data_IF_859698385936
#
_entry.id   IF_859698385936
#
_cell.length_a   1.000
_cell.length_b   1.000
_cell.length_c   1.000
_cell.angle_alpha   90.00
_cell.angle_beta   90.00
_cell.angle_gamma   90.00
#
_symmetry.space_group_name_H-M   'P 1'
#
loop_
_entity.id
_entity.type
_entity.pdbx_description
1 polymer ?
#
# COMPACT_ATOMS: atom_id res chain seq x y z
N UNK A 1 -20.54 -20.51 20.98
CA UNK A 1 -21.25 -20.40 19.25
C UNK A 1 -20.62 -19.44 18.71
N UNK A 2 -19.64 -20.20 17.78
CA UNK A 2 -19.40 -19.20 16.72
C UNK A 2 -19.90 -18.29 15.71
N UNK A 3 -20.37 -17.06 15.98
CA UNK A 3 -21.33 -16.41 15.05
C UNK A 3 -21.37 -16.64 13.45
N UNK A 4 -20.66 -17.57 12.92
CA UNK A 4 -20.86 -17.51 11.79
C UNK A 4 -21.96 -17.79 11.14
N UNK A 5 -23.02 -18.20 11.73
CA UNK A 5 -24.66 -17.97 10.88
C UNK A 5 -25.24 -16.85 10.58
N UNK A 6 -24.60 -16.43 11.15
CA UNK A 6 -24.88 -14.86 10.70
C UNK A 6 -24.54 -13.94 9.39
N UNK A 7 -23.48 -14.43 9.16
CA UNK A 7 -22.68 -13.83 7.52
C UNK A 7 -22.75 -14.56 6.55
N UNK A 8 -23.76 -15.72 6.45
CA UNK A 8 -24.32 -17.01 5.42
C UNK A 8 -25.50 -16.10 4.65
N UNK A 9 -25.11 -16.25 2.98
CA UNK A 9 -25.91 -15.67 2.19
C UNK A 9 -27.10 -17.09 1.77
N UNK A 10 -26.78 -18.11 2.56
CA UNK A 10 -27.80 -19.15 2.03
C UNK A 10 -27.13 -20.07 2.88
N UNK A 11 -27.89 -21.18 3.51
CA UNK A 11 -27.45 -22.55 4.35
C UNK A 11 -28.18 -23.57 3.34
N UNK A 12 -27.51 -24.53 3.14
CA UNK A 12 -28.04 -26.29 3.16
C UNK A 12 -27.34 -27.61 4.22
N UNK A 13 -28.20 -28.35 4.06
CA UNK A 13 -27.81 -29.91 4.87
C UNK A 13 -26.84 -30.78 4.16
N UNK A 14 -25.63 -31.26 4.23
CA UNK A 14 -25.38 -32.04 2.80
C UNK A 14 -24.85 -33.46 4.39
N UNK A 15 -24.70 -34.77 4.03
CA UNK A 15 -24.82 -35.95 4.19
C UNK A 15 -23.35 -36.74 3.52
N UNK A 16 -23.00 -35.58 2.51
CA UNK A 16 -21.64 -36.60 1.70
C UNK A 16 -20.44 -36.79 2.21
N UNK A 17 -20.29 -36.51 3.18
CA UNK A 17 -19.07 -37.20 3.80
C UNK A 17 -19.16 -38.61 4.36
N UNK A 18 -18.37 -39.20 3.79
CA UNK A 18 -18.39 -40.60 4.08
C UNK A 18 -17.72 -41.15 5.65
N UNK A 19 -18.59 -41.92 6.50
CA UNK A 19 -19.04 -41.99 7.66
C UNK A 19 -19.21 -40.82 8.25
N UNK A 20 -19.41 -39.88 8.22
CA UNK A 20 -19.87 -38.80 8.82
C UNK A 20 -21.61 -38.79 9.81
N UNK A 21 -21.68 -39.24 10.98
CA UNK A 21 -23.16 -39.98 11.16
C UNK A 21 -23.59 -38.57 11.60
N UNK A 22 -23.20 -37.35 11.67
CA UNK A 22 -24.09 -36.04 11.24
C UNK A 22 -24.47 -34.96 10.81
N UNK A 23 -24.94 -34.33 10.38
CA UNK A 23 -25.33 -33.51 9.71
C UNK A 23 -24.86 -32.33 9.28
N UNK A 24 -23.77 -32.09 8.64
CA UNK A 24 -23.10 -31.00 8.41
C UNK A 24 -23.63 -29.95 7.48
N UNK A 25 -23.32 -28.73 7.88
CA UNK A 25 -23.94 -27.21 7.78
C UNK A 25 -22.64 -26.83 6.36
N UNK A 26 -23.47 -26.81 5.12
CA UNK A 26 -23.10 -25.89 4.06
C UNK A 26 -23.27 -24.60 4.06
N UNK A 27 -22.56 -23.76 3.99
CA UNK A 27 -23.02 -22.03 3.59
C UNK A 27 -22.29 -21.67 2.81
N UNK A 28 -23.41 -20.84 1.97
CA UNK A 28 -22.44 -19.77 0.74
C UNK A 28 -22.26 -18.59 1.75
N UNK A 29 -21.06 -18.34 1.91
CA UNK A 29 -20.73 -17.06 2.71
C UNK A 29 -20.92 -15.71 1.58
N UNK A 30 -21.21 -14.87 2.53
CA UNK A 30 -21.55 -13.36 1.95
C UNK A 30 -20.85 -12.92 1.22
N UNK A 31 -20.88 -11.98 -0.34
CA UNK A 31 -19.74 -11.60 -1.15
C UNK A 31 -19.26 -10.14 0.29
N UNK A 32 -17.86 -10.49 -0.73
CA UNK A 32 -16.55 -9.34 0.10
C UNK A 32 -17.14 -7.99 -0.39
N UNK A 33 -16.88 -6.87 0.60
CA UNK A 33 -17.50 -5.97 0.71
C UNK A 33 -17.17 -4.61 -0.59
N UNK A 34 -16.07 -4.94 -1.23
CA UNK A 34 -15.45 -4.68 -2.01
C UNK A 34 -13.88 -5.37 -2.38
N UNK A 35 -13.20 -4.87 -3.61
CA UNK A 35 -11.61 -5.08 -3.70
C UNK A 35 -10.85 -3.80 -3.57
N UNK A 36 -9.89 -4.30 -2.67
CA UNK A 36 -8.70 -2.97 -1.95
C UNK A 36 -7.64 -3.82 -2.60
N UNK A 37 -6.82 -2.94 -3.82
CA UNK A 37 -6.01 -3.36 -4.10
C UNK A 37 -4.76 -2.63 -3.43
N UNK A 38 -3.63 -3.06 -2.53
CA UNK A 38 -2.60 -2.55 -1.74
C UNK A 38 -1.18 -2.86 -2.93
N UNK A 39 -0.41 -1.05 -2.77
CA UNK A 39 0.61 -1.29 -3.50
C UNK A 39 1.85 -0.41 -2.93
N UNK A 40 3.15 -1.03 -2.22
CA UNK A 40 4.21 0.12 -1.54
C UNK A 40 4.56 0.50 -2.79
N UNK A 41 5.62 1.29 -1.94
CA UNK A 41 6.91 1.73 -2.93
C UNK A 41 7.91 1.23 -3.06
N UNK A 42 9.14 1.97 -3.58
CA UNK A 42 10.16 1.31 -3.86
C UNK A 42 10.79 0.12 -2.86
N UNK A 43 11.49 -0.89 -3.06
CA UNK A 43 12.56 -1.52 -1.92
C UNK A 43 11.19 -2.69 -1.14
N UNK A 44 10.47 -2.29 -1.06
CA UNK A 44 9.77 -3.49 -0.61
C UNK A 44 9.39 -4.90 -1.31
N UNK A 45 10.03 -6.31 -0.57
CA UNK A 45 9.47 -7.21 -1.04
C UNK A 45 8.18 -7.89 -0.46
N UNK A 46 7.57 -6.86 0.12
CA UNK A 46 6.23 -7.41 0.85
C UNK A 46 6.00 -7.16 2.07
N UNK A 47 7.40 -6.69 2.99
CA UNK A 47 7.26 -6.79 4.80
C UNK A 47 5.98 -5.86 5.28
N UNK A 48 5.59 -4.79 4.47
CA UNK A 48 4.31 -4.46 4.86
C UNK A 48 3.04 -4.81 4.90
N UNK A 49 3.05 -5.98 3.80
CA UNK A 49 1.71 -6.05 3.52
C UNK A 49 0.74 -6.80 4.50
N UNK A 50 1.58 -8.36 5.27
CA UNK A 50 0.65 -8.60 6.36
C UNK A 50 -0.10 -7.92 7.49
N UNK A 51 0.84 -6.83 7.95
CA UNK A 51 0.72 -5.80 8.41
C UNK A 51 -1.02 -5.23 8.34
N UNK A 52 -0.50 -4.63 6.61
CA UNK A 52 -1.21 -4.21 6.32
C UNK A 52 -3.17 -4.63 6.17
N UNK A 53 -2.82 -6.09 5.61
CA UNK A 53 -3.49 -6.55 5.39
C UNK A 53 -4.51 -7.15 6.61
N UNK A 54 -3.87 -7.03 8.06
CA UNK A 54 -4.40 -7.44 9.08
C UNK A 54 -5.21 -6.14 9.68
N UNK A 55 -4.69 -4.96 9.24
CA UNK A 55 -5.15 -4.11 10.14
C UNK A 55 -6.44 -3.41 8.93
N UNK A 56 -6.37 -4.01 8.14
CA UNK A 56 -7.49 -3.52 7.46
C UNK A 56 -8.66 -4.59 7.56
N UNK A 57 -8.39 -5.73 7.17
CA UNK A 57 -9.43 -6.51 8.02
C UNK A 57 -10.09 -6.56 9.28
N UNK A 58 -9.17 -6.40 10.23
CA UNK A 58 -9.76 -5.68 11.65
C UNK A 58 -10.95 -4.31 11.69
N UNK A 59 -10.30 -3.36 10.65
CA UNK A 59 -10.89 -2.38 10.41
C UNK A 59 -11.96 -2.59 9.87
N UNK A 60 -12.65 -3.28 8.86
CA UNK A 60 -13.60 -3.31 8.12
C UNK A 60 -14.56 -4.48 8.99
N UNK A 61 -13.90 -5.43 9.21
CA UNK A 61 -14.80 -6.45 10.18
C UNK A 61 -16.14 -5.28 11.30
N UNK A 62 -14.92 -4.56 12.01
CA UNK A 62 -15.21 -3.75 12.85
C UNK A 62 -16.33 -2.72 12.08
N UNK A 63 -16.04 -2.20 11.15
CA UNK A 63 -16.78 -1.48 10.30
C UNK A 63 -18.32 -1.34 9.67
N UNK A 64 -18.45 -2.31 9.27
CA UNK A 64 -19.07 -3.32 8.34
C UNK A 64 -20.11 -4.13 9.25
N UNK A 65 -19.26 -4.38 10.35
CA UNK A 65 -19.93 -5.53 11.16
C UNK A 65 -19.51 -7.44 10.27
N UNK A 66 -18.58 -7.60 9.92
CA UNK A 66 -18.30 -8.68 9.16
C UNK A 66 -16.91 -9.26 9.57
N UNK A 67 -17.24 -9.89 10.74
CA UNK A 67 -16.01 -10.81 11.93
C UNK A 67 -15.66 -12.18 10.95
N UNK A 68 -16.48 -12.33 10.10
CA UNK A 68 -15.86 -13.39 8.91
C UNK A 68 -14.64 -13.00 8.40
N UNK A 69 -14.13 -11.70 8.04
CA UNK A 69 -13.14 -11.69 7.08
C UNK A 69 -11.34 -11.83 8.07
N UNK A 70 -10.72 -12.76 6.76
CA UNK A 70 -9.54 -12.88 7.53
C UNK A 70 -8.53 -12.92 6.70
N UNK A 71 -7.18 -11.83 6.90
CA UNK A 71 -6.02 -12.18 6.31
C UNK A 71 -5.24 -13.01 6.36
N UNK A 72 -4.92 -13.19 4.60
CA UNK A 72 -3.75 -14.00 4.56
C UNK A 72 -2.74 -13.65 5.09
N UNK A 73 -2.30 -15.47 5.28
CA UNK A 73 -0.63 -15.11 6.20
C UNK A 73 0.52 -15.14 4.94
N UNK A 74 1.69 -14.58 5.72
CA UNK A 74 2.91 -14.20 4.63
C UNK A 74 4.09 -15.32 4.93
N UNK A 75 4.54 -15.58 3.99
CA UNK A 75 5.90 -16.38 4.29
C UNK A 75 5.86 -17.77 4.88
N UNK A 76 4.48 -18.07 5.55
CA UNK A 76 4.17 -19.39 6.38
C UNK A 76 5.02 -20.78 5.85
N UNK A 77 5.44 -20.97 4.50
CA UNK A 77 6.16 -22.14 4.18
C UNK A 77 7.44 -21.75 4.18
N UNK A 78 8.07 -20.75 4.18
CA UNK A 78 9.71 -20.03 4.55
C UNK A 78 9.76 -20.35 6.08
N UNK A 79 8.80 -19.87 6.72
CA UNK A 79 9.05 -19.80 8.50
C UNK A 79 8.97 -21.54 8.86
N UNK A 80 8.22 -22.27 8.47
CA UNK A 80 8.03 -23.59 8.18
C UNK A 80 9.47 -24.42 8.60
N UNK A 81 9.82 -23.81 7.20
CA UNK A 81 11.53 -24.27 6.72
C UNK A 81 12.64 -23.72 7.68
N UNK A 82 12.29 -22.58 7.83
CA UNK A 82 13.07 -22.02 8.94
C UNK A 82 13.45 -22.49 10.41
N UNK A 83 12.36 -22.71 10.77
CA UNK A 83 11.92 -23.66 11.92
C UNK A 83 12.32 -24.53 12.18
N UNK A 84 12.35 -25.45 11.14
CA UNK A 84 12.81 -26.56 10.72
C UNK A 84 14.78 -27.08 10.82
N UNK A 85 15.20 -25.65 10.19
CA UNK A 85 16.73 -25.35 10.24
C UNK A 85 17.25 -24.90 11.48
N UNK A 86 16.42 -23.94 12.22
CA UNK A 86 16.25 -23.94 13.52
C UNK A 86 16.20 -24.97 14.78
N UNK A 87 15.86 -26.08 14.67
CA UNK A 87 15.35 -27.37 15.11
C UNK A 87 16.53 -28.09 15.38
N UNK A 88 17.27 -27.91 14.08
CA UNK A 88 18.81 -28.87 13.79
C UNK A 88 18.21 -30.08 13.14
N UNK A 89 16.32 -30.25 12.57
CA UNK A 89 16.48 -30.88 11.43
C UNK A 89 16.71 -30.92 9.91
N UNK A 90 17.18 -31.61 9.40
CA UNK A 90 17.92 -31.69 7.85
C UNK A 90 16.96 -31.24 7.06
N UNK A 91 16.99 -29.76 6.76
CA UNK A 91 15.66 -29.37 5.41
C UNK A 91 15.99 -30.10 4.63
N UNK A 92 14.66 -30.77 3.83
CA UNK A 92 14.31 -31.20 2.69
C UNK A 92 14.73 -30.97 1.35
N UNK A 93 14.83 -30.95 0.19
CA UNK A 93 15.19 -29.73 -1.24
C UNK A 93 14.53 -29.04 -0.87
N UNK A 94 13.24 -28.91 -1.08
CA UNK A 94 12.15 -28.07 -0.80
C UNK A 94 12.40 -26.85 0.42
N UNK A 95 12.94 -27.49 1.47
CA UNK A 95 13.45 -26.36 2.40
C UNK A 95 14.22 -25.53 1.96
N UNK A 96 15.79 -26.19 1.63
CA UNK A 96 16.43 -25.71 1.26
C UNK A 96 16.19 -24.72 0.29
N UNK A 97 15.64 -24.62 -0.73
CA UNK A 97 14.83 -24.07 -2.03
C UNK A 97 14.39 -22.80 -1.49
N UNK A 98 13.17 -23.13 -0.67
CA UNK A 98 12.68 -21.91 0.17
C UNK A 98 13.45 -21.25 1.04
N UNK A 99 14.40 -21.53 1.64
CA UNK A 99 15.63 -20.80 2.48
C UNK A 99 16.49 -20.07 1.79
N UNK A 100 16.56 -20.51 0.70
CA UNK A 100 17.63 -19.54 -0.51
C UNK A 100 17.33 -18.77 -1.29
N UNK A 101 15.99 -18.55 -1.35
CA UNK A 101 15.05 -17.53 -2.06
C UNK A 101 14.09 -16.98 -1.39
N UNK A 102 14.37 -15.96 0.02
CA UNK A 102 14.02 -15.44 0.76
C UNK A 102 12.70 -14.07 -0.18
N UNK A 103 13.41 -13.06 -0.91
CA UNK A 103 12.81 -12.65 -1.56
C UNK A 103 11.45 -13.11 -2.14
N UNK A 104 11.16 -13.75 -2.63
CA UNK A 104 10.19 -14.60 -3.34
C UNK A 104 9.16 -14.82 -2.18
N UNK A 105 9.82 -15.75 -1.18
CA UNK A 105 9.13 -16.51 -0.36
C UNK A 105 8.84 -16.11 1.18
N UNK A 106 9.71 -14.91 1.31
CA UNK A 106 9.01 -14.82 3.11
C UNK A 106 8.11 -13.57 3.11
N UNK A 107 8.00 -13.39 1.76
CA UNK A 107 7.14 -12.61 1.90
C UNK A 107 5.74 -12.73 0.65
N UNK A 108 5.69 -14.15 0.57
CA UNK A 108 4.52 -14.65 -0.08
C UNK A 108 3.45 -14.40 0.63
N UNK A 109 2.07 -13.98 -0.19
CA UNK A 109 1.10 -14.63 0.36
C UNK A 109 0.42 -16.20 0.29
N UNK A 110 0.05 -16.20 1.64
CA UNK A 110 -0.78 -18.08 1.51
C UNK A 110 -2.12 -18.02 1.45
N UNK A 111 -2.64 -18.74 1.03
CA UNK A 111 -4.23 -18.49 0.80
C UNK A 111 -5.03 -19.35 1.58
N UNK A 112 -3.92 -20.99 1.70
CA UNK A 112 -4.56 -22.53 1.71
C UNK A 112 -4.96 -22.56 2.88
N UNK A 113 -4.91 -22.11 4.32
CA UNK A 113 -5.00 -22.22 5.31
C UNK A 113 -4.36 -21.23 6.81
N UNK A 114 -5.37 -20.72 7.55
CA UNK A 114 -6.80 -20.66 7.81
C UNK A 114 -7.12 -19.83 6.28
N UNK A 115 -8.10 -20.14 5.97
CA UNK A 115 -9.25 -20.05 4.79
C UNK A 115 -8.94 -18.69 4.55
N UNK A 116 -8.25 -17.91 3.61
CA UNK A 116 -8.54 -16.42 3.35
C UNK A 116 -9.53 -16.04 2.98
N UNK A 117 -9.86 -15.00 3.90
CA UNK A 117 -11.21 -14.02 3.09
C UNK A 117 -10.97 -13.17 3.21
N UNK A 118 -10.29 -11.94 2.05
CA UNK A 118 -9.86 -10.94 2.35
C UNK A 118 -9.93 -10.11 1.26
N UNK A 119 -10.53 -8.98 1.53
CA UNK A 119 -10.67 -7.85 0.22
C UNK A 119 -9.55 -7.52 -0.23
N UNK A 120 -8.19 -7.67 0.31
CA UNK A 120 -6.97 -7.17 0.00
C UNK A 120 -6.28 -8.18 -1.04
N UNK A 121 -5.82 -7.41 -2.66
CA UNK A 121 -4.96 -8.00 -2.89
C UNK A 121 -3.90 -7.33 -3.39
N UNK A 122 -2.98 -7.73 -2.59
CA UNK A 122 -1.30 -7.10 -2.92
C UNK A 122 -0.87 -7.29 -3.93
N UNK A 123 -0.77 -6.19 -4.57
CA UNK A 123 0.26 -5.79 -5.76
C UNK A 123 1.82 -5.76 -6.13
N UNK A 124 2.36 -6.46 -6.36
CA UNK A 124 3.65 -6.63 -6.37
C UNK A 124 4.17 -6.08 -7.63
N UNK A 125 4.87 -5.73 -7.22
CA UNK A 125 5.61 -4.67 -8.50
C UNK A 125 7.19 -4.36 -8.73
N UNK A 126 7.84 -3.87 -9.66
CA UNK A 126 9.66 -4.42 -9.80
C UNK A 126 10.19 -4.07 -11.28
N UNK A 127 11.33 -3.98 -11.09
CA UNK A 127 12.11 -3.88 -12.40
C UNK A 127 12.70 -5.36 -12.33
N UNK A 128 12.36 -6.19 -13.58
CA UNK A 128 13.57 -7.47 -14.07
C UNK A 128 14.97 -7.00 -15.51
N UNK A 129 15.91 -7.11 -14.82
CA UNK A 129 16.98 -6.97 -15.62
C UNK A 129 17.19 -7.95 -17.20
N UNK A 130 17.01 -7.34 -18.05
CA UNK A 130 16.82 -8.07 -19.60
C UNK A 130 18.61 -9.07 -19.56
N UNK A 131 18.83 -9.63 -20.11
CA UNK A 131 19.87 -10.49 -20.17
C UNK A 131 21.42 -9.70 -20.04
N UNK A 132 21.21 -9.10 -21.01
CA UNK A 132 22.50 -7.73 -21.27
C UNK A 132 22.82 -7.03 -19.98
N UNK A 133 21.56 -6.41 -19.33
CA UNK A 133 22.05 -5.85 -18.19
C UNK A 133 22.40 -6.65 -16.96
N UNK A 134 22.53 -8.34 -16.78
CA UNK A 134 22.94 -9.08 -15.47
C UNK A 134 24.54 -8.89 -15.99
N UNK A 135 25.36 -8.63 -14.52
CA UNK A 135 26.86 -9.00 -14.69
C UNK A 135 26.98 -10.76 -14.71
N UNK A 136 28.14 -10.39 -15.56
CA UNK A 136 28.32 -11.90 -15.87
C UNK A 136 30.23 -11.96 -15.99
N UNK A 137 30.49 -13.25 -15.85
CA UNK A 137 31.80 -13.66 -15.77
C UNK A 137 32.74 -14.01 -16.78
N UNK A 138 34.11 -14.18 -16.75
CA UNK A 138 34.71 -14.68 -17.70
C UNK A 138 33.97 -15.80 -18.88
N UNK A 139 33.46 -16.89 -18.19
CA UNK A 139 32.90 -17.76 -18.72
C UNK A 139 31.13 -17.83 -18.80
N UNK A 140 30.83 -16.58 -18.94
CA UNK A 140 29.34 -16.09 -19.37
C UNK A 140 28.45 -16.52 -18.43
N UNK A 141 28.81 -16.73 -17.00
CA UNK A 141 27.54 -17.02 -15.81
C UNK A 141 27.26 -15.85 -14.97
N UNK A 142 26.44 -15.74 -14.67
CA UNK A 142 25.78 -14.39 -13.66
C UNK A 142 26.43 -14.71 -12.58
N UNK A 143 27.45 -13.31 -12.37
CA UNK A 143 27.93 -12.95 -11.24
C UNK A 143 27.56 -12.82 -9.68
N UNK A 144 27.80 -13.24 -8.96
CA UNK A 144 27.31 -13.34 -7.15
C UNK A 144 28.08 -12.75 -6.54
N UNK A 145 27.55 -11.36 -5.81
CA UNK A 145 28.40 -11.35 -4.39
C UNK A 145 27.61 -11.69 -3.22
N UNK A 146 27.98 -12.18 -2.69
CA UNK A 146 27.57 -12.73 -1.13
C UNK A 146 26.04 -13.75 -1.36
N UNK A 147 26.17 -14.56 -2.60
CA UNK A 147 24.58 -15.26 -2.79
C UNK A 147 23.98 -14.81 -3.82
N UNK A 148 24.15 -12.89 -3.11
CA UNK A 148 22.91 -12.34 -4.82
C UNK A 148 23.52 -12.33 -6.11
N UNK A 149 22.68 -12.24 -6.82
CA UNK A 149 23.19 -11.49 -8.40
C UNK A 149 22.91 -10.18 -8.49
N UNK A 150 24.11 -9.73 -9.83
CA UNK A 150 24.44 -8.28 -9.77
C UNK A 150 23.69 -7.91 -10.99
N UNK A 151 23.47 -6.60 -11.86
CA UNK A 151 23.63 -6.02 -12.98
C UNK A 151 24.66 -5.38 -13.28
N UNK A 152 25.37 -5.13 -14.34
CA UNK A 152 26.10 -4.58 -15.37
C UNK A 152 26.64 -3.16 -14.12
N UNK A 153 25.60 -2.25 -13.58
CA UNK A 153 25.97 -1.90 -12.47
C UNK A 153 26.84 -1.85 -11.18
N UNK A 154 26.30 -3.39 -10.94
CA UNK A 154 26.86 -3.56 -9.16
C UNK A 154 25.48 -3.54 -8.12
N UNK A 155 24.39 -3.03 -8.86
CA UNK A 155 23.29 -3.34 -7.90
C UNK A 155 22.89 -4.56 -7.37
N UNK A 156 22.48 -4.98 -6.66
CA UNK A 156 21.52 -6.30 -6.09
C UNK A 156 20.32 -6.78 -6.83
N UNK A 157 20.59 -7.64 -7.78
CA UNK A 157 19.50 -8.57 -7.69
C UNK A 157 18.58 -9.77 -7.56
N UNK A 158 17.74 -10.31 -7.04
CA UNK A 158 17.39 -11.32 -6.53
C UNK A 158 17.62 -12.40 -7.72
N UNK A 159 16.61 -13.91 -7.02
CA UNK A 159 17.30 -15.16 -7.73
C UNK A 159 16.45 -14.65 -9.01
N UNK A 160 15.34 -14.18 -9.77
CA UNK A 160 15.12 -13.81 -10.72
C UNK A 160 15.54 -13.02 -11.25
N UNK A 161 16.67 -12.33 -11.04
CA UNK A 161 16.97 -11.55 -11.91
C UNK A 161 16.26 -10.06 -11.78
N UNK A 162 15.54 -10.14 -10.88
CA UNK A 162 14.73 -8.93 -10.38
C UNK A 162 14.47 -7.61 -9.29
N UNK A 163 13.84 -6.68 -8.94
CA UNK A 163 14.17 -5.84 -8.04
C UNK A 163 13.02 -5.15 -7.52
N UNK A 164 12.35 -5.60 -6.18
CA UNK A 164 11.07 -5.38 -5.89
C UNK A 164 11.01 -4.13 -5.96
N UNK A 165 10.00 -3.24 -6.57
CA UNK A 165 10.16 -1.80 -6.80
C UNK A 165 11.54 -0.64 -7.00
N UNK A 166 12.61 -1.82 -6.99
CA UNK A 166 13.53 -0.59 -7.29
C UNK A 166 14.48 -0.33 -5.98
N UNK A 167 15.98 0.92 -6.13
CA UNK A 167 16.06 0.99 -4.94
C UNK A 167 15.61 2.29 -4.69
N UNK A 168 15.58 2.59 -3.00
CA UNK A 168 15.17 3.38 -2.56
C UNK A 168 15.63 5.09 -3.56
N UNK A 169 16.92 4.98 -4.25
CA UNK A 169 17.37 6.14 -5.03
C UNK A 169 16.92 6.60 -6.41
N UNK A 170 15.77 5.13 -6.93
CA UNK A 170 15.17 5.39 -8.45
C UNK A 170 13.79 5.72 -8.38
N UNK A 171 13.61 6.56 -6.59
CA UNK A 171 12.65 7.40 -6.77
C UNK A 171 12.38 8.44 -7.65
N UNK A 172 10.63 8.98 -7.44
CA UNK A 172 10.62 10.57 -8.53
C UNK A 172 9.67 11.23 -7.72
N UNK A 173 9.88 12.19 -7.90
CA UNK A 173 7.90 12.99 -7.11
C UNK A 173 7.36 13.99 -8.00
N UNK A 174 7.27 12.99 -9.45
CA UNK A 174 6.46 13.88 -10.38
C UNK A 174 6.21 12.45 -11.74
N UNK A 175 5.24 12.74 -12.50
CA UNK A 175 4.85 10.94 -13.33
C UNK A 175 5.50 11.38 -14.27
N UNK A 176 6.02 12.48 -14.90
CA UNK A 176 7.22 12.95 -16.51
C UNK A 176 8.44 11.84 -15.83
N UNK A 177 8.90 11.96 -14.87
CA UNK A 177 10.43 11.29 -14.78
C UNK A 177 10.09 9.64 -14.56
N UNK A 178 8.64 9.41 -14.72
CA UNK A 178 8.51 7.96 -14.36
C UNK A 178 9.26 7.38 -15.71
N UNK A 179 8.94 8.15 -16.93
CA UNK A 179 9.22 8.16 -18.12
C UNK A 179 10.92 8.53 -18.45
N UNK A 180 11.79 8.61 -17.62
CA UNK A 180 13.05 9.36 -17.44
C UNK A 180 14.17 7.73 -17.83
N UNK A 181 15.15 8.63 -17.60
CA UNK A 181 16.28 7.92 -17.07
C UNK A 181 16.43 7.29 -15.78
N UNK A 182 16.70 6.22 -15.30
CA UNK A 182 16.84 6.30 -13.63
C UNK A 182 17.96 7.34 -13.40
N UNK A 183 17.70 7.21 -11.81
CA UNK A 183 19.52 8.17 -10.96
C UNK A 183 20.43 7.52 -11.62
N UNK A 184 21.27 8.68 -12.05
CA UNK A 184 23.06 8.36 -12.23
C UNK A 184 23.66 9.44 -11.03
N UNK A 185 24.67 7.59 -10.61
CA UNK A 185 25.19 8.47 -9.83
C UNK A 185 26.49 8.97 -10.56
N UNK A 186 25.83 10.73 -10.23
CA UNK A 186 26.93 11.66 -10.07
C UNK A 186 28.56 11.51 -9.53
N UNK A 187 29.61 11.97 -9.65
CA UNK A 187 30.93 11.96 -9.25
C UNK A 187 30.40 12.37 -7.85
N UNK A 188 29.75 13.29 -7.03
CA UNK A 188 29.49 13.57 -5.64
C UNK A 188 28.79 11.80 -5.25
N UNK A 189 27.83 11.60 -5.50
CA UNK A 189 27.24 10.10 -4.88
C UNK A 189 28.12 8.96 -5.60
N UNK A 190 29.00 8.96 -6.36
CA UNK A 190 29.92 8.09 -6.34
C UNK A 190 31.50 7.94 -5.56
N UNK A 191 31.52 9.28 -4.75
CA UNK A 191 32.50 10.09 -3.56
C UNK A 191 31.80 8.98 -2.31
N UNK A 192 30.34 9.76 -2.10
CA UNK A 192 29.63 9.07 -0.94
C UNK A 192 29.66 7.22 -0.91
N UNK A 193 29.80 6.49 -2.16
CA UNK A 193 29.43 5.16 -2.12
C UNK A 193 30.67 4.85 -1.60
N UNK A 194 31.65 5.36 -1.69
CA UNK A 194 33.29 4.54 -0.99
C UNK A 194 32.75 4.35 0.41
N UNK A 195 31.95 5.36 1.26
CA UNK A 195 32.30 5.25 2.70
C UNK A 195 30.97 4.49 3.21
N UNK A 196 29.83 4.05 1.98
CA UNK A 196 28.93 3.21 2.72
C UNK A 196 29.05 2.10 2.79
N UNK A 197 28.48 1.00 3.82
CA UNK A 197 28.82 -0.28 3.61
C UNK A 197 28.30 -0.81 2.36
N UNK A 198 29.07 -2.25 2.40
CA UNK A 198 28.64 -3.20 1.40
C UNK A 198 27.17 -3.62 0.90
N UNK A 199 26.58 -3.15 2.28
CA UNK A 199 25.19 -3.74 2.30
C UNK A 199 24.29 -2.58 2.11
N UNK A 200 24.44 -1.61 1.61
CA UNK A 200 23.64 -0.05 1.31
C UNK A 200 24.49 0.59 0.22
N UNK A 201 25.09 -0.24 -0.94
CA UNK A 201 25.79 -0.28 -2.12
C UNK A 201 24.71 0.57 -3.13
N UNK A 202 25.02 0.76 -3.90
CA UNK A 202 24.08 2.03 -4.65
C UNK A 202 24.91 2.05 -6.13
N UNK A 203 24.81 1.28 -7.00
CA UNK A 203 24.91 1.53 -8.36
C UNK A 203 23.74 2.60 -9.11
N UNK A 204 24.22 3.10 -10.79
CA UNK A 204 23.38 3.95 -11.40
C UNK A 204 22.06 2.83 -11.52
N UNK A 205 20.84 3.95 -11.58
CA UNK A 205 19.47 3.10 -11.77
C UNK A 205 19.01 2.45 -13.14
N UNK A 206 18.37 1.49 -13.47
CA UNK A 206 18.02 0.82 -14.69
C UNK A 206 16.53 2.29 -14.98
N UNK A 207 16.34 2.61 -16.47
CA UNK A 207 15.35 3.41 -16.51
C UNK A 207 13.89 3.18 -15.72
N UNK A 208 13.55 4.39 -15.49
CA UNK A 208 12.02 4.29 -14.81
C UNK A 208 10.86 3.72 -15.00
N UNK A 209 11.13 3.40 -16.63
CA UNK A 209 9.61 2.61 -17.44
C UNK A 209 9.28 1.45 -16.57
N UNK A 210 9.66 0.60 -16.06
CA UNK A 210 8.93 -0.50 -15.05
C UNK A 210 7.99 0.30 -14.28
N UNK A 211 8.12 1.33 -13.84
CA UNK A 211 7.19 2.19 -13.18
C UNK A 211 5.76 2.45 -14.20
N UNK A 212 6.22 2.65 -15.38
CA UNK A 212 5.28 3.00 -16.40
C UNK A 212 4.05 1.65 -16.48
N UNK A 213 4.89 0.71 -16.66
CA UNK A 213 4.91 -0.85 -16.73
C UNK A 213 3.66 -1.51 -15.53
N UNK A 214 4.31 -1.22 -14.55
CA UNK A 214 3.19 -1.04 -13.45
C UNK A 214 2.39 -0.51 -13.47
N UNK A 215 1.74 0.81 -13.59
CA UNK A 215 0.77 1.69 -14.36
C UNK A 215 -0.30 0.90 -15.01
N UNK A 216 0.28 0.84 -16.27
CA UNK A 216 -0.15 -0.62 -17.13
C UNK A 216 -0.91 -1.82 -16.34
N UNK A 217 -0.34 -2.20 -15.62
CA UNK A 217 -0.91 -3.46 -14.72
C UNK A 217 -1.60 -3.24 -13.85
N UNK A 218 -1.29 -2.32 -13.26
CA UNK A 218 -2.25 -1.65 -12.14
C UNK A 218 -3.98 -0.92 -12.61
N UNK A 219 -3.57 -0.69 -14.20
CA UNK A 219 -4.97 -0.30 -14.50
C UNK A 219 -5.71 -1.41 -15.46
N UNK A 220 -4.81 -2.22 -15.95
CA UNK A 220 -5.80 -3.52 -16.44
C UNK A 220 -6.13 -4.20 -15.33
N UNK A 221 -5.68 -4.36 -14.32
CA UNK A 221 -5.84 -5.39 -12.58
C UNK A 221 -6.93 -4.58 -12.79
N UNK A 222 -7.70 -3.54 -12.51
CA UNK A 222 -8.79 -2.45 -12.33
C UNK A 222 -10.04 -2.77 -13.55
N UNK A 223 -9.31 -2.91 -14.85
CA UNK A 223 -10.38 -3.37 -15.79
C UNK A 223 -10.86 -4.46 -15.82
N UNK A 224 -9.75 -5.38 -15.33
CA UNK A 224 -10.00 -6.96 -15.32
C UNK A 224 -11.25 -6.99 -14.22
N UNK A 225 -11.05 -6.60 -13.09
CA UNK A 225 -12.19 -7.00 -12.02
C UNK A 225 -12.99 -6.27 -12.26
N UNK A 226 -13.65 -5.10 -13.19
CA UNK A 226 -15.06 -4.94 -13.68
C UNK A 226 -15.38 -5.42 -14.61
N UNK A 227 -14.81 -5.98 -15.49
CA UNK A 227 -14.89 -6.88 -16.69
C UNK A 227 -15.93 -8.10 -16.14
N UNK A 228 -15.15 -8.58 -15.03
CA UNK A 228 -16.07 -9.83 -14.01
C UNK A 228 -16.96 -9.43 -13.49
N UNK A 229 -16.60 -7.94 -12.67
CA UNK A 229 -17.81 -7.15 -11.45
C UNK A 229 -18.40 -6.17 -12.08
N UNK A 230 -19.06 -5.23 -12.93
CA UNK A 230 -19.06 -4.31 -13.93
C UNK A 230 -19.26 -3.00 -12.71
N UNK A 231 -20.01 -3.36 -11.08
CA UNK A 231 -20.23 -2.36 -10.09
C UNK A 231 -19.38 -2.60 -8.99
N UNK A 232 -18.39 -3.43 -9.08
CA UNK A 232 -16.96 -3.72 -7.92
C UNK A 232 -16.67 -2.55 -7.52
N UNK A 233 -16.36 -2.22 -5.95
CA UNK A 233 -16.32 -0.82 -5.77
C UNK A 233 -14.50 -1.33 -5.44
N UNK A 234 -13.93 -0.69 -6.35
CA UNK A 234 -12.21 -1.03 -6.12
C UNK A 234 -11.50 0.49 -5.62
N UNK A 235 -11.32 0.05 -4.29
CA UNK A 235 -10.23 1.21 -3.67
C UNK A 235 -8.77 0.59 -3.83
N UNK A 236 -8.26 1.52 -4.30
CA UNK A 236 -6.38 1.57 -4.02
C UNK A 236 -5.84 2.37 -2.76
N UNK A 237 -5.00 1.24 -1.97
CA UNK A 237 -4.00 1.89 -1.21
C UNK A 237 -2.74 1.89 -1.63
N UNK A 238 -2.10 3.05 -1.75
CA UNK A 238 -0.88 3.05 -2.30
C UNK A 238 0.12 3.40 -0.98
N UNK A 239 1.08 3.23 -0.74
CA UNK A 239 2.35 3.72 0.07
C UNK A 239 3.66 4.16 -1.14
N UNK A 240 4.15 5.49 -0.64
CA UNK A 240 5.56 6.45 -1.09
C UNK A 240 5.24 5.85 -2.62
N UNK A 241 6.01 5.40 -3.88
CA UNK A 241 6.14 5.66 -5.33
C UNK A 241 5.20 4.64 -5.76
N UNK A 242 4.63 3.63 -5.30
CA UNK A 242 3.29 3.10 -5.05
C UNK A 242 2.02 4.09 -5.39
N UNK A 243 2.37 5.36 -4.89
CA UNK A 243 0.47 6.03 -5.14
C UNK A 243 1.31 7.02 -6.23
N UNK A 244 2.61 7.38 -6.86
CA UNK A 244 2.68 7.78 -8.04
C UNK A 244 1.91 6.89 -9.44
N UNK A 245 2.75 5.49 -9.27
CA UNK A 245 1.82 4.24 -10.18
C UNK A 245 0.40 4.19 -10.01
N UNK A 246 -0.30 4.82 -8.85
CA UNK A 246 -1.43 4.82 -9.24
C UNK A 246 -2.66 5.95 -9.61
N UNK A 247 -1.64 6.94 -9.64
CA UNK A 247 -1.90 8.03 -10.42
C UNK A 247 -2.12 8.18 -11.27
N UNK A 248 -0.91 7.78 -12.61
CA UNK A 248 -0.38 7.03 -13.43
C UNK A 248 -1.58 6.60 -13.82
N UNK A 249 -1.65 5.36 -13.03
CA UNK A 249 -3.14 4.36 -13.49
C UNK A 249 -4.15 4.34 -14.02
N UNK A 250 -4.24 5.90 -13.02
CA UNK A 250 -5.65 6.47 -13.29
C UNK A 250 -5.73 7.14 -14.05
N UNK A 251 -4.82 7.64 -14.76
CA UNK A 251 -4.66 8.54 -15.82
C UNK A 251 -4.33 7.53 -17.60
N UNK A 252 -4.28 6.41 -17.44
CA UNK A 252 -4.07 5.76 -18.42
C UNK A 252 -5.62 5.00 -18.28
N UNK A 253 -6.40 5.17 -17.35
CA UNK A 253 -7.52 4.20 -17.29
C UNK A 253 -8.62 5.58 -18.22
N UNK A 254 -8.40 6.41 -18.20
CA UNK A 254 -8.98 7.86 -18.33
C UNK A 254 -8.61 8.08 -20.07
N UNK A 255 -7.60 7.57 -20.53
CA UNK A 255 -6.99 7.56 -21.33
C UNK A 255 -7.64 6.53 -22.42
N UNK A 256 -8.23 5.39 -21.89
CA UNK A 256 -8.68 3.91 -22.43
C UNK A 256 -10.30 4.22 -22.05
N UNK A 257 -10.90 5.37 -21.60
CA UNK A 257 -12.12 5.32 -21.66
C UNK A 257 -12.40 4.63 -20.85
N UNK A 258 -11.97 4.31 -19.70
CA UNK A 258 -12.48 3.70 -18.55
C UNK A 258 -12.48 4.42 -17.17
N UNK A 259 -13.39 3.56 -16.21
CA UNK A 259 -13.31 4.04 -14.91
C UNK A 259 -12.42 4.05 -13.87
N UNK A 260 -12.12 4.79 -13.30
CA UNK A 260 -10.88 5.21 -12.39
C UNK A 260 -11.32 4.14 -11.39
N UNK A 261 -10.59 4.55 -10.09
CA UNK A 261 -10.99 3.76 -9.40
C UNK A 261 -11.75 4.47 -8.14
N UNK A 262 -12.80 4.02 -7.51
CA UNK A 262 -13.71 4.23 -6.62
C UNK A 262 -12.85 5.01 -5.25
N UNK A 263 -12.02 4.69 -4.96
CA UNK A 263 -11.18 5.55 -3.57
C UNK A 263 -9.84 5.36 -4.16
N UNK A 264 -9.38 6.66 -3.57
CA UNK A 264 -7.87 6.60 -3.88
C UNK A 264 -7.20 6.71 -2.34
N UNK A 265 -6.32 6.19 -1.57
CA UNK A 265 -5.88 6.71 -0.24
C UNK A 265 -4.19 6.56 -0.65
N UNK A 266 -3.58 7.85 -0.67
CA UNK A 266 -2.18 7.96 -0.94
C UNK A 266 -1.41 8.13 0.76
N UNK A 267 -0.44 6.99 0.92
CA UNK A 267 0.09 7.23 2.21
C UNK A 267 1.49 7.70 1.79
N UNK A 268 2.11 8.58 2.58
CA UNK A 268 3.50 9.30 2.82
C UNK A 268 4.09 9.17 1.04
N UNK A 269 3.26 10.35 0.32
CA UNK A 269 3.72 9.90 -0.93
C UNK A 269 4.52 11.25 -1.40
N UNK A 270 5.85 10.60 -1.89
CA UNK A 270 6.61 11.50 -2.60
C UNK A 270 6.25 12.70 -3.59
N UNK A 271 5.13 12.51 -3.91
CA UNK A 271 4.55 13.38 -5.00
C UNK A 271 4.83 14.94 -4.54
N UNK A 272 5.03 15.67 -5.67
CA UNK A 272 5.52 17.32 -5.25
C UNK A 272 4.42 18.13 -6.06
N UNK A 273 4.56 18.95 -5.04
CA UNK A 273 3.35 20.19 -5.94
C UNK A 273 4.24 21.36 -5.89
N UNK A 274 5.06 21.30 -5.57
CA UNK A 274 6.22 23.13 -5.44
C UNK A 274 6.72 23.11 -6.71
N UNK A 275 6.41 23.97 -7.95
CA UNK A 275 6.88 24.70 -8.93
C UNK A 275 8.92 24.33 -9.19
N UNK A 276 8.93 24.81 -8.08
CA UNK A 276 10.74 25.00 -7.84
C UNK A 276 11.46 23.90 -7.52
N UNK A 277 11.04 22.38 -6.94
CA UNK A 277 11.23 21.04 -6.93
C UNK A 277 11.27 20.56 -8.10
N UNK A 278 9.78 20.53 -9.10
CA UNK A 278 9.71 19.62 -10.46
C UNK A 278 10.47 20.06 -11.25
N UNK A 279 10.37 19.63 -12.56
CA UNK A 279 11.08 19.95 -13.86
C UNK A 279 10.80 21.27 -14.30
N UNK A 280 11.04 21.98 -14.69
CA UNK A 280 10.81 22.99 -15.97
C UNK A 280 9.73 22.84 -16.38
N UNK A 281 8.84 24.16 -16.37
CA UNK A 281 7.45 23.87 -17.10
C UNK A 281 6.46 22.36 -16.74
N UNK A 282 6.25 22.26 -15.81
CA UNK A 282 5.66 21.27 -15.17
C UNK A 282 4.68 21.39 -14.24
N UNK A 283 3.48 21.37 -14.34
CA UNK A 283 2.47 22.16 -13.65
C UNK A 283 1.59 20.80 -12.96
N UNK A 284 2.56 20.13 -11.80
CA UNK A 284 2.25 18.64 -10.85
C UNK A 284 1.02 19.15 -10.23
N UNK A 285 0.51 20.14 -9.53
CA UNK A 285 -0.86 20.87 -9.27
C UNK A 285 -1.71 20.29 -10.35
N UNK A 286 -1.45 21.25 -11.12
CA UNK A 286 -3.01 20.91 -12.60
C UNK A 286 -2.36 18.98 -12.74
N UNK A 287 -1.83 18.65 -12.54
CA UNK A 287 -1.94 17.21 -12.99
C UNK A 287 -2.59 16.29 -12.24
N UNK A 288 -2.14 16.34 -11.04
CA UNK A 288 -2.80 16.21 -9.82
C UNK A 288 -4.42 15.85 -9.37
N UNK A 289 -4.59 17.83 -9.97
CA UNK A 289 -6.26 18.16 -9.72
C UNK A 289 -7.44 17.65 -10.54
N UNK A 290 -6.50 17.09 -12.05
CA UNK A 290 -7.08 16.53 -13.20
C UNK A 290 -7.70 15.16 -13.01
N UNK A 291 -6.37 14.45 -12.19
CA UNK A 291 -6.68 13.08 -12.10
C UNK A 291 -7.65 12.90 -10.80
N UNK A 292 -7.25 13.63 -9.90
CA UNK A 292 -8.55 13.18 -9.03
C UNK A 292 -9.74 14.07 -8.96
N UNK A 293 -9.78 15.15 -9.77
CA UNK A 293 -11.27 15.03 -10.35
C UNK A 293 -11.77 13.85 -11.32
N UNK A 294 -11.36 13.23 -12.23
CA UNK A 294 -11.66 12.24 -12.85
C UNK A 294 -11.83 10.93 -11.94
N UNK A 295 -11.53 11.41 -10.71
CA UNK A 295 -11.67 9.93 -9.71
C UNK A 295 -13.23 10.15 -9.05
N UNK A 296 -13.13 11.41 -9.13
CA UNK A 296 -13.82 12.25 -7.92
C UNK A 296 -15.45 12.80 -8.53
N UNK A 297 -15.76 13.14 -9.70
CA UNK A 297 -16.72 13.86 -10.40
C UNK A 297 -17.78 13.12 -10.52
N UNK A 298 -17.35 12.01 -10.37
CA UNK A 298 -18.74 11.09 -11.14
C UNK A 298 -18.74 9.81 -10.23
N UNK A 299 -18.44 9.75 -9.02
CA UNK A 299 -18.71 8.42 -7.81
C UNK A 299 -19.50 7.68 -8.42
N UNK A 300 -19.16 6.44 -8.83
CA UNK A 300 -19.81 5.16 -9.54
C UNK A 300 -21.21 4.99 -7.77
N UNK A 301 -22.34 5.25 -8.45
CA UNK A 301 -23.42 4.99 -7.12
C UNK A 301 -23.72 3.47 -7.14
N UNK A 302 -23.40 2.35 -7.54
CA UNK A 302 -23.71 1.24 -7.57
C UNK A 302 -22.34 0.04 -6.87
N UNK A 303 -23.38 -0.53 -5.78
CA UNK A 303 -23.87 -0.70 -5.39
C UNK A 303 -24.93 0.10 -4.21
N UNK A 304 -25.94 0.65 -4.19
CA UNK A 304 -26.26 1.47 -3.19
C UNK A 304 -26.31 0.91 -2.01
N UNK A 305 -25.90 1.73 -1.41
CA UNK A 305 -25.53 1.23 0.53
C UNK A 305 -26.72 0.95 1.05
N UNK A 306 -27.95 1.35 0.55
CA UNK A 306 -28.93 0.78 1.47
C UNK A 306 -28.69 -1.31 1.17
N UNK A 307 -28.40 -1.34 0.13
CA UNK A 307 -28.56 -2.89 -0.35
C UNK A 307 -27.36 -3.41 0.06
N UNK A 308 -26.40 -2.92 1.07
CA UNK A 308 -25.00 -3.88 1.05
C UNK A 308 -25.64 -5.01 1.67
N UNK A 309 -26.44 -4.86 2.63
CA UNK A 309 -26.72 -5.97 3.52
C UNK A 309 -27.60 -6.99 3.12
N UNK A 310 -28.20 -6.56 1.82
CA UNK A 310 -29.57 -7.14 1.09
C UNK A 310 -28.90 -8.59 0.95
N UNK A 311 -28.91 -9.73 1.22
CA UNK A 311 -28.76 -11.23 0.88
C UNK A 311 -29.14 -11.63 -0.73
N UNK A 312 -29.98 -10.97 -1.24
CA UNK A 312 -30.55 -11.12 -2.72
C UNK A 312 -30.29 -10.32 -3.73
N UNK A 313 -29.78 -9.26 -3.26
CA UNK A 313 -29.62 -8.21 -4.25
C UNK A 313 -28.04 -8.41 -4.52
N UNK A 314 -27.22 -8.00 -3.43
CA UNK A 314 -26.02 -8.26 -3.32
C UNK A 314 -25.19 -8.84 -2.58
N UNK A 315 -25.54 -10.23 -2.26
CA UNK A 315 -25.12 -11.42 -1.28
C UNK A 315 -24.63 -11.13 -0.29
N UNK A 316 -24.95 -9.80 0.59
CA UNK A 316 -24.82 -9.06 2.17
C UNK A 316 -23.27 -8.56 2.22
N UNK A 317 -22.83 -7.80 1.60
CA UNK A 317 -21.42 -7.25 1.84
C UNK A 317 -21.15 -6.46 2.84
N UNK A 318 -22.11 -6.80 3.64
CA UNK A 318 -22.19 -5.99 4.99
C UNK A 318 -22.70 -6.89 6.21
N UNK A 319 -22.33 -7.24 7.37
CA UNK A 319 -23.41 -7.44 8.69
C UNK A 319 -24.54 -6.77 8.90
N UNK A 320 -25.29 -7.65 9.90
CA UNK A 320 -26.42 -6.93 10.27
C UNK A 320 -26.75 -6.27 10.94
N UNK A 321 -25.72 -5.71 11.87
CA UNK A 321 -25.85 -4.54 12.47
C UNK A 321 -25.12 -3.14 11.67
N UNK A 322 -24.83 -3.15 10.75
CA UNK A 322 -24.64 -2.05 9.89
C UNK A 322 -25.80 -1.68 9.07
N UNK A 323 -25.30 -0.02 9.00
CA UNK A 323 -26.41 0.89 7.94
C UNK A 323 -25.87 1.97 7.50
N UNK A 324 -26.14 2.56 6.00
CA UNK A 324 -26.06 3.00 5.33
C UNK A 324 -25.63 4.68 5.99
N UNK A 325 -26.19 4.87 7.15
CA UNK A 325 -26.11 5.99 8.06
C UNK A 325 -25.19 5.83 9.31
N UNK A 326 -25.25 4.27 9.87
CA UNK A 326 -23.84 4.72 10.96
C UNK A 326 -23.96 2.82 11.24
N UNK A 327 -22.53 2.92 11.95
CA UNK A 327 -22.25 1.31 12.70
C UNK A 327 -21.98 1.19 14.16
N UNK A 328 -21.89 0.18 14.56
CA UNK A 328 -21.64 0.01 15.98
C UNK A 328 -20.14 -0.48 15.81
N UNK A 329 -19.56 -0.27 17.48
CA UNK A 329 -18.20 -1.21 17.51
C UNK A 329 -17.78 -0.91 18.96
N UNK A 330 -16.74 -2.15 19.47
CA UNK A 330 -16.60 -1.83 21.35
C UNK A 330 -16.02 -0.89 20.84
N UNK A 331 -15.49 0.07 21.95
CA UNK A 331 -14.54 0.93 22.50
C UNK A 331 -13.29 -0.08 22.99
N UNK A 332 -12.61 0.93 23.31
CA UNK A 332 -11.33 0.22 24.35
C UNK A 332 -11.95 -0.11 25.70
N UNK A 333 -13.22 0.16 26.21
CA UNK A 333 -13.86 -0.64 27.41
C UNK A 333 -14.69 -1.12 27.57
N UNK A 334 -14.71 -2.36 25.81
CA UNK A 334 -15.98 -2.98 25.42
C UNK A 334 -16.90 -2.56 25.71
N UNK A 335 -17.28 -0.90 25.48
CA UNK A 335 -18.67 -0.72 25.68
C UNK A 335 -19.50 -0.51 24.17
N UNK A 336 -20.12 -0.71 23.53
CA UNK A 336 -20.68 -0.38 22.55
C UNK A 336 -20.98 1.41 22.38
N UNK A 337 -20.29 1.51 21.13
CA UNK A 337 -20.25 3.01 20.56
C UNK A 337 -20.69 2.94 18.94
N UNK A 338 -21.86 4.08 18.98
CA UNK A 338 -22.26 3.73 17.31
C UNK A 338 -21.52 5.12 17.03
N UNK A 339 -20.71 4.85 15.77
CA UNK A 339 -20.84 5.75 14.44
C UNK A 339 -21.35 6.41 13.37
N UNK A 340 -20.60 7.66 12.82
CA UNK A 340 -21.79 7.67 11.53
C UNK A 340 -20.86 6.65 10.60
N UNK A 341 -21.46 6.35 9.73
CA UNK A 341 -20.93 5.59 8.53
C UNK A 341 -20.70 6.96 7.23
N UNK A 342 -19.77 6.25 6.33
CA UNK A 342 -19.43 7.06 4.98
C UNK A 342 -19.66 6.98 3.54
N UNK A 343 -19.77 6.84 2.87
CA UNK A 343 -19.56 6.30 1.25
C UNK A 343 -18.20 7.11 0.94
N UNK A 344 -17.33 6.04 0.48
CA UNK A 344 -15.80 6.37 0.17
C UNK A 344 -15.64 6.64 -1.12
N UNK A 345 -16.75 6.10 -1.75
CA UNK A 345 -17.24 6.47 -3.66
C UNK A 345 -16.62 8.23 -4.00
N UNK A 346 -16.02 8.19 -4.67
CA UNK A 346 -15.09 9.22 -5.41
C UNK A 346 -14.46 10.14 -4.55
N UNK A 347 -13.49 9.68 -3.72
CA UNK A 347 -12.94 10.56 -3.03
C UNK A 347 -11.32 10.10 -2.79
N UNK A 348 -10.20 10.80 -3.06
CA UNK A 348 -9.07 10.96 -2.83
C UNK A 348 -8.96 11.39 -1.38
N UNK A 349 -7.58 10.28 -0.09
CA UNK A 349 -7.22 10.97 0.39
C UNK A 349 -5.78 10.75 0.91
N UNK A 350 -4.95 11.77 1.04
CA UNK A 350 -3.79 11.91 1.65
C UNK A 350 -3.49 11.55 3.00
N UNK A 351 -2.56 10.75 3.40
CA UNK A 351 -2.11 10.26 5.06
C UNK A 351 -0.76 10.43 4.67
N UNK A 352 -0.45 11.89 5.72
CA UNK A 352 0.53 12.20 5.26
C UNK A 352 1.48 12.34 6.69
N UNK A 353 2.24 12.07 7.12
CA UNK A 353 3.33 11.96 8.34
C UNK A 353 4.48 13.35 8.19
N UNK A 354 4.65 14.31 8.89
CA UNK A 354 5.60 15.09 9.76
C UNK A 354 6.79 14.33 9.91
N UNK A 355 6.36 13.26 10.50
CA UNK A 355 7.74 12.17 10.88
C UNK A 355 8.82 11.82 10.30
N UNK A 356 7.74 10.98 9.39
CA UNK A 356 8.17 10.78 7.53
C UNK A 356 8.88 11.62 7.23
N UNK A 357 10.43 11.28 7.24
CA UNK A 357 11.94 12.47 6.81
C UNK A 357 12.00 12.07 5.10
N UNK A 358 11.40 10.59 4.80
CA UNK A 358 12.14 9.87 4.37
C UNK A 358 11.83 10.69 2.44
N UNK A 359 11.09 11.43 2.32
CA UNK A 359 10.60 12.74 1.20
C UNK A 359 10.61 13.79 1.59
N UNK A 360 11.31 14.33 2.68
CA UNK A 360 11.31 15.34 2.88
C UNK A 360 12.57 16.12 2.42
N UNK A 361 13.71 15.48 1.39
CA UNK A 361 14.76 15.93 1.28
C UNK A 361 14.43 17.07 0.14
N UNK A 362 14.84 18.14 0.24
CA UNK A 362 14.84 19.48 -0.48
C UNK A 362 14.83 18.81 -1.97
N UNK A 363 15.31 18.15 -2.70
CA UNK A 363 15.16 17.89 -3.88
C UNK A 363 13.80 17.12 -4.11
N UNK A 364 12.89 16.51 -3.42
CA UNK A 364 12.32 15.67 -3.50
C UNK A 364 10.97 16.59 -2.99
N UNK A 365 10.59 16.87 -1.68
CA UNK A 365 9.81 17.99 -0.91
C UNK A 365 8.39 17.17 -1.27
N UNK A 366 8.25 15.90 -1.29
CA UNK A 366 6.60 15.06 -1.11
C UNK A 366 5.60 15.74 0.14
N UNK A 367 4.50 15.61 -0.42
CA UNK A 367 3.01 15.97 0.36
C UNK A 367 2.94 14.58 1.54
N UNK A 368 3.95 13.86 0.87
CA UNK A 368 3.87 12.64 2.42
C UNK A 368 4.08 13.24 3.43
N UNK A 369 5.35 14.18 3.40
CA UNK A 369 5.85 14.59 5.00
C UNK A 369 5.03 15.57 4.96
N UNK A 370 4.90 16.96 4.34
CA UNK A 370 4.26 17.90 4.26
C UNK A 370 2.69 18.79 4.64
N UNK A 371 2.09 17.46 4.05
CA UNK A 371 0.95 17.55 3.18
C UNK A 371 0.49 18.86 2.13
N UNK A 372 -0.63 19.03 1.98
CA UNK A 372 -0.50 19.92 0.84
C UNK A 372 -1.13 20.93 1.80
N UNK A 373 -0.31 22.41 1.29
CA UNK A 373 0.09 23.64 1.68
C UNK A 373 -1.18 24.63 1.00
N UNK A 374 -1.39 25.90 1.61
CA UNK A 374 -2.21 26.70 0.91
C UNK A 374 -1.79 27.53 0.12
N UNK A 375 -0.08 27.57 0.13
CA UNK A 375 0.33 28.32 -0.71
C UNK A 375 1.60 27.02 -1.55
N UNK A 376 1.38 27.83 -3.06
CA UNK A 376 2.21 26.78 -4.51
C UNK A 376 3.19 27.09 -4.73
N UNK A 377 4.30 27.82 -3.94
CA UNK A 377 5.33 27.75 -3.69
C UNK A 377 5.86 29.44 -3.56
N UNK A 378 6.88 30.11 -3.56
CA UNK A 378 7.34 30.94 -3.43
C UNK A 378 6.88 32.16 -4.13
N UNK A 379 6.62 31.98 -5.37
CA UNK A 379 6.50 32.97 -7.24
C UNK A 379 4.58 32.58 -7.04
N UNK A 380 3.90 32.01 -6.35
CA UNK A 380 2.21 31.54 -7.04
C UNK A 380 1.37 32.02 -6.23
N UNK A 381 0.35 32.72 -6.92
CA UNK A 381 -1.52 32.93 -5.87
C UNK A 381 -1.98 31.73 -5.87
N UNK A 382 -1.47 30.79 -6.45
CA UNK A 382 -2.32 29.61 -6.46
C UNK A 382 -2.23 29.05 -5.36
N UNK A 383 -3.51 28.27 -4.53
CA UNK A 383 -4.33 27.62 -3.30
C UNK A 383 -3.99 25.79 -3.48
N UNK A 384 -3.39 25.14 -3.37
CA UNK A 384 -3.47 23.84 -3.74
C UNK A 384 -4.37 22.87 -2.99
N UNK A 385 -4.37 22.97 -1.84
CA UNK A 385 -5.06 22.56 -0.98
C UNK A 385 -7.03 23.35 -1.27
N UNK A 386 -7.27 24.45 -1.78
CA UNK A 386 -8.46 24.93 -1.92
C UNK A 386 -8.52 24.61 -3.19
N UNK A 387 -7.83 24.44 -4.66
CA UNK A 387 -8.25 23.72 -5.69
C UNK A 387 -8.32 21.72 -5.41
N UNK A 388 -7.64 21.13 -4.76
CA UNK A 388 -7.81 19.90 -4.70
C UNK A 388 -9.07 19.89 -4.04
N UNK A 389 -9.31 20.30 -2.41
CA UNK A 389 -10.72 20.38 -2.15
C UNK A 389 -12.02 20.19 -2.51
N UNK A 390 -11.82 21.59 -3.86
CA UNK A 390 -12.97 21.32 -4.50
C UNK A 390 -13.05 20.15 -5.70
N UNK A 391 -12.22 19.44 -5.34
CA UNK A 391 -12.16 17.80 -5.89
C UNK A 391 -12.37 16.74 -5.14
N UNK A 392 -13.14 16.98 -4.05
CA UNK A 392 -13.26 16.01 -2.87
C UNK A 392 -11.75 15.30 -2.61
N UNK A 393 -10.67 15.97 -2.93
CA UNK A 393 -9.89 15.76 -2.00
C UNK A 393 -9.53 15.60 -0.33
N UNK A 394 -8.98 15.29 0.28
CA UNK A 394 -9.05 15.04 1.73
C UNK A 394 -7.59 14.80 1.88
N UNK A 395 -6.78 15.63 2.87
CA UNK A 395 -5.61 14.84 4.05
C UNK A 395 -5.75 15.04 5.61
N UNK A 396 -5.06 13.88 5.74
CA UNK A 396 -5.35 13.59 7.31
C UNK A 396 -3.28 13.53 7.56
N UNK A 397 -3.24 14.47 9.03
CA UNK A 397 -2.20 14.36 9.62
C UNK A 397 -1.85 12.77 10.47
N UNK A 398 -0.96 12.17 10.45
CA UNK A 398 -0.71 11.45 11.44
C UNK A 398 0.61 11.63 12.33
N UNK A 399 0.64 11.48 13.45
CA UNK A 399 2.15 12.13 14.28
C UNK A 399 2.33 11.12 15.57
N UNK A 400 3.16 10.66 15.92
CA UNK A 400 3.91 10.19 16.92
C UNK A 400 3.96 11.39 18.34
N UNK A 401 3.99 12.40 18.04
CA UNK A 401 3.74 13.93 18.76
C UNK A 401 2.94 13.56 20.15
N UNK A 402 2.90 14.71 21.19
CA UNK A 402 2.25 14.86 22.03
C UNK A 402 1.90 15.86 22.37
N UNK A 403 0.70 16.45 22.43
CA UNK A 403 0.42 17.80 22.92
C UNK A 403 -0.55 17.80 24.06
N UNK A 404 0.16 18.90 24.67
CA UNK A 404 -0.29 18.86 26.16
C UNK A 404 -0.81 17.53 26.97
N UNK A 405 -0.22 16.88 26.62
CA UNK A 405 0.57 15.53 27.28
C UNK A 405 -0.62 14.05 26.46
N UNK A 406 -0.88 14.62 25.72
CA UNK A 406 -2.24 13.65 25.10
C UNK A 406 -1.58 13.67 23.38
N UNK A 407 -2.04 12.24 22.95
CA UNK A 407 -1.83 12.43 21.90
C UNK A 407 -2.20 13.06 20.58
N UNK A 408 -1.50 13.22 19.18
CA UNK A 408 -2.50 13.70 18.86
C UNK A 408 -3.44 12.98 17.65
N UNK A 409 -4.95 12.94 18.03
CA UNK A 409 -5.68 12.27 17.04
C UNK A 409 -5.72 12.44 15.70
N UNK A 410 -5.73 11.09 14.70
CA UNK A 410 -6.42 11.47 13.62
C UNK A 410 -7.83 11.24 13.12
N UNK A 411 -8.09 12.04 12.06
CA UNK A 411 -9.68 12.51 11.89
C UNK A 411 -10.05 13.64 12.67
N UNK A 412 -9.74 14.09 13.40
CA UNK A 412 -9.95 15.90 13.92
C UNK A 412 -10.86 16.68 12.69
N UNK A 413 -11.79 17.47 13.11
CA UNK A 413 -12.39 18.68 11.91
C UNK A 413 -11.39 19.48 11.39
N UNK A 414 -11.82 19.25 10.03
CA UNK A 414 -10.96 20.67 8.95
C UNK A 414 -10.59 21.40 9.23
N UNK A 415 -8.95 21.67 9.97
CA UNK A 415 -8.73 22.86 10.23
C UNK A 415 -7.05 23.16 9.76
N UNK A 416 -6.34 24.00 10.50
CA UNK A 416 -4.61 24.30 10.52
C UNK A 416 -4.34 23.45 11.35
N UNK A 417 -3.47 22.84 11.23
CA UNK A 417 -2.12 22.18 12.60
C UNK A 417 -0.93 22.18 12.20
N UNK A 418 -0.74 22.45 13.10
CA UNK A 418 0.79 22.62 12.82
C UNK A 418 1.71 21.91 12.72
N UNK A 419 3.03 21.52 11.80
CA UNK A 419 3.22 19.95 11.41
C UNK A 419 4.34 19.91 12.64
N UNK A 420 4.98 21.34 13.39
CA UNK A 420 5.72 20.89 14.64
C UNK A 420 5.61 22.25 15.19
N UNK A 421 5.18 21.99 16.98
CA UNK A 421 4.44 23.34 17.20
C UNK A 421 6.35 23.54 17.77
N UNK A 422 5.84 24.85 18.90
CA UNK A 422 7.32 25.14 19.42
C UNK A 422 7.74 24.88 20.73
N UNK A 423 8.91 24.48 20.35
CA UNK A 423 9.65 23.84 21.47
C UNK A 423 9.56 22.33 21.21
N UNK A 424 8.97 21.79 20.08
CA UNK A 424 8.76 20.44 19.81
C UNK A 424 10.56 19.95 18.98
N UNK A 425 10.47 18.44 19.22
CA UNK A 425 11.99 17.98 18.80
C UNK A 425 11.79 17.57 17.44
N UNK A 426 12.84 18.14 16.76
CA UNK A 426 12.98 17.79 15.56
C UNK A 426 12.46 16.63 14.35
N UNK A 427 12.30 15.39 15.37
CA UNK A 427 12.40 13.99 15.30
C UNK A 427 11.32 13.48 16.27
N UNK A 428 10.40 13.30 16.17
CA UNK A 428 9.53 12.24 17.54
C UNK A 428 10.69 11.38 17.68
N UNK A 429 10.55 11.36 19.27
CA UNK A 429 10.91 10.33 20.00
C UNK A 429 12.20 11.43 21.31
N UNK A 430 12.67 12.51 20.73
CA UNK A 430 13.68 13.61 21.45
C UNK A 430 14.98 12.87 20.99
N UNK A 431 15.23 14.05 21.25
CA UNK A 431 16.97 14.15 21.31
C UNK A 431 18.28 12.61 21.17
N UNK A 432 18.68 12.40 20.11
CA UNK A 432 19.76 11.54 20.30
C UNK A 432 20.16 10.24 20.97
N UNK A 433 19.29 10.26 22.34
CA UNK A 433 19.75 9.04 22.72
C UNK A 433 18.32 7.89 23.30
N UNK A 434 17.22 8.63 23.34
CA UNK A 434 16.04 8.29 23.87
C UNK A 434 15.71 6.93 22.39
N UNK A 435 16.05 7.41 21.45
CA UNK A 435 15.28 6.65 20.10
C UNK A 435 15.95 5.21 20.39
N UNK A 436 16.76 4.94 20.68
CA UNK A 436 17.85 3.49 20.69
C UNK A 436 17.18 2.93 21.34
N UNK A 437 16.50 3.21 22.53
CA UNK A 437 16.01 2.38 23.54
C UNK A 437 14.58 1.95 23.34
N UNK A 438 13.64 2.48 22.40
CA UNK A 438 12.25 1.84 22.57
C UNK A 438 11.91 1.21 21.06
N UNK A 439 13.39 0.62 20.79
CA UNK A 439 13.34 -0.76 19.79
C UNK A 439 13.36 -2.13 20.09
N UNK A 440 13.52 -2.29 21.44
CA UNK A 440 13.08 -3.23 21.84
C UNK A 440 11.55 -3.62 21.73
N UNK A 441 11.45 -5.07 21.27
CA UNK A 441 9.78 -5.48 21.30
C UNK A 441 9.51 -5.41 22.51
N UNK A 442 8.47 -5.21 23.31
CA UNK A 442 7.88 -5.76 24.79
C UNK A 442 7.41 -6.98 24.28
N UNK A 443 7.66 -7.71 25.06
CA UNK A 443 7.50 -9.75 24.70
C UNK A 443 6.18 -9.78 24.60
#
# INVERSE_FOLDING_TARGET
MNGADEYAVAQGNTRLIPNLNTTCKMEVPADLPGVVIFLHGVNDPGASYESVETGLCQGVNERLDRPDLVPGRYGAKYDVAKKKLRAKQDPGNRDKQLLDDPDTYLYKRDTDDPKTRSLLIPFYWGYRAEPGEISRDKNNDPTKLRGQYQDIQGNRLDRHFGKAGGFFVNATNNLLEMYDKGLSIGLRLGVARRTLPNTHFMGNNPHRRYYVLAAHRLAMMVREIRRVSPDETVSIMAHSQGSLITLLAQALLVDGGHRCADTIIMVDTPYCLFPEVTPKDQDTLSTLTRIVAQVTQAPHTQPPLSDLRNTATYCGRSGPQWSPTQGTRLDSDRNMTVFPERDNRGKVYLYFCPDDTTVALDDVRGIGTFGVWDTHGEDSDRNPMAELKAVRFYQRMWTKRHREDLPVMVGKPPGYDLLRAKGESRYPGGGGFKAFLDLAPEK
#
